data_IF_869639580363
#
_entry.id   IF_869639580363
#
_cell.length_a   1.000
_cell.length_b   1.000
_cell.length_c   1.000
_cell.angle_alpha   90.00
_cell.angle_beta   90.00
_cell.angle_gamma   90.00
#
_symmetry.space_group_name_H-M   'P 1'
#
loop_
_entity.id
_entity.type
_entity.pdbx_description
1 polymer ?
#
# COMPACT_ATOMS: atom_id res chain seq x y z
N UNK A 1 23.62 -6.36 -14.49
CA UNK A 1 23.44 -6.34 -13.29
C UNK A 1 22.40 -5.20 -13.01
N UNK A 2 21.28 -5.26 -12.39
CA UNK A 2 20.12 -4.45 -12.58
C UNK A 2 20.72 -3.94 -11.13
N UNK A 3 20.76 -2.79 -10.58
CA UNK A 3 20.99 -2.03 -9.66
C UNK A 3 19.12 -2.72 -9.21
N UNK A 4 19.62 -2.87 -7.70
CA UNK A 4 17.97 -3.17 -7.07
C UNK A 4 18.15 -1.79 -6.61
N UNK A 5 17.32 -1.21 -6.41
CA UNK A 5 17.21 0.40 -5.98
C UNK A 5 16.19 0.21 -4.45
N UNK A 6 17.48 0.05 -3.70
CA UNK A 6 16.87 -0.17 -2.37
C UNK A 6 16.46 1.02 -2.07
N UNK A 7 14.95 1.53 -2.19
CA UNK A 7 14.32 2.32 -1.37
C UNK A 7 13.53 1.98 -0.07
N UNK A 8 13.90 3.00 0.66
CA UNK A 8 14.05 2.31 1.99
C UNK A 8 12.63 1.77 2.35
N UNK A 9 12.42 0.63 3.17
CA UNK A 9 11.49 0.55 4.16
C UNK A 9 11.47 0.69 5.11
N UNK A 10 10.37 1.36 5.79
CA UNK A 10 10.50 1.61 7.50
C UNK A 10 9.04 0.87 7.83
N UNK A 11 9.22 0.45 8.84
CA UNK A 11 8.08 0.35 10.26
C UNK A 11 7.22 2.13 10.33
N UNK A 12 6.48 2.28 9.93
CA UNK A 12 5.98 4.16 10.86
C UNK A 12 4.63 3.40 11.27
N UNK A 13 4.47 4.50 12.44
CA UNK A 13 3.26 4.71 13.29
C UNK A 13 2.57 5.37 11.69
N UNK A 14 0.73 4.74 11.94
CA UNK A 14 0.20 4.67 10.84
C UNK A 14 -1.18 5.16 11.47
N UNK A 15 -2.02 6.08 12.06
CA UNK A 15 -3.04 6.20 12.89
C UNK A 15 -2.97 5.33 14.27
N UNK A 16 -4.00 4.17 14.84
CA UNK A 16 -4.14 3.54 15.71
C UNK A 16 -3.00 2.22 15.54
N UNK A 17 -2.08 2.12 14.17
CA UNK A 17 -1.68 0.59 14.25
C UNK A 17 -0.39 1.23 13.06
N UNK A 18 0.70 0.35 13.17
CA UNK A 18 1.30 0.58 12.60
C UNK A 18 1.18 0.12 10.93
N UNK A 19 2.14 0.59 10.01
CA UNK A 19 2.37 0.55 8.30
C UNK A 19 3.81 0.03 8.12
N UNK A 20 4.02 -0.59 7.16
CA UNK A 20 5.47 -0.68 6.18
C UNK A 20 5.16 0.61 5.37
N UNK A 21 6.07 1.18 5.31
CA UNK A 21 6.10 2.22 4.07
C UNK A 21 7.22 1.96 3.53
N UNK A 22 6.95 2.15 2.16
CA UNK A 22 7.92 2.03 0.99
C UNK A 22 7.53 3.17 0.06
N UNK A 23 8.74 4.04 -0.07
CA UNK A 23 8.94 5.50 -0.71
C UNK A 23 9.49 4.71 -1.95
N UNK A 24 8.67 5.46 -3.00
CA UNK A 24 9.26 5.86 -4.32
C UNK A 24 9.55 6.79 -4.79
N UNK A 25 10.30 6.71 -6.12
CA UNK A 25 10.43 8.04 -7.12
C UNK A 25 9.01 8.95 -7.09
N UNK A 26 9.45 10.42 -7.15
CA UNK A 26 7.93 11.31 -7.86
C UNK A 26 7.15 11.21 -6.66
N UNK A 27 7.88 11.68 -5.51
CA UNK A 27 6.71 11.87 -3.94
C UNK A 27 5.92 10.91 -4.38
N UNK A 28 6.07 9.31 -4.44
CA UNK A 28 4.85 8.89 -4.10
C UNK A 28 6.15 7.74 -3.31
N UNK A 29 4.62 6.78 -2.55
CA UNK A 29 5.31 6.46 -1.36
C UNK A 29 3.85 4.83 -0.71
N UNK A 30 4.02 3.79 -0.77
CA UNK A 30 3.42 2.88 0.07
C UNK A 30 2.94 2.53 1.23
N UNK A 31 1.84 2.56 1.46
CA UNK A 31 1.92 2.00 2.92
C UNK A 31 0.74 0.99 3.05
N UNK A 32 1.73 -0.31 3.52
CA UNK A 32 1.06 -1.22 4.15
C UNK A 32 0.68 -1.37 5.64
N UNK A 33 -0.91 -1.53 5.67
CA UNK A 33 -1.01 -1.84 7.22
C UNK A 33 -2.05 -3.11 7.08
N UNK A 34 -1.41 -3.69 8.03
CA UNK A 34 -1.78 -4.75 9.01
C UNK A 34 -3.37 -4.71 9.51
N UNK A 35 -4.78 -5.23 8.49
CA UNK A 35 -5.68 -4.65 8.82
C UNK A 35 -6.23 -6.08 10.25
N UNK A 36 -6.20 -5.79 11.25
CA UNK A 36 -6.31 -6.03 12.73
C UNK A 36 -8.05 -6.49 12.61
N UNK A 37 -8.42 -7.17 12.20
CA UNK A 37 -9.87 -7.72 12.68
C UNK A 37 -10.11 -7.81 13.88
N UNK A 38 -10.09 -6.37 14.29
CA UNK A 38 -11.11 -6.56 16.19
C UNK A 38 -12.38 -7.33 15.65
N UNK A 39 -12.17 -8.73 15.63
CA UNK A 39 -13.53 -9.35 15.39
C UNK A 39 -13.61 -10.59 16.58
N UNK A 40 -13.78 -10.82 18.11
CA UNK A 40 -14.34 -11.58 18.72
C UNK A 40 -14.40 -13.42 18.27
N UNK A 41 -14.47 -13.56 16.68
CA UNK A 41 -15.02 -14.93 16.36
C UNK A 41 -14.30 -15.68 15.66
N UNK A 42 -13.00 -15.57 15.27
CA UNK A 42 -12.37 -16.69 14.49
C UNK A 42 -10.49 -16.13 15.27
N UNK A 43 -9.62 -16.93 16.29
CA UNK A 43 -8.85 -16.50 16.23
C UNK A 43 -7.51 -17.00 14.78
N UNK A 44 -8.12 -18.10 14.11
CA UNK A 44 -7.52 -18.53 13.39
C UNK A 44 -7.39 -17.78 11.30
N UNK A 45 -8.78 -16.96 11.67
CA UNK A 45 -8.65 -16.19 10.42
C UNK A 45 -7.37 -14.99 10.32
N UNK A 46 -6.73 -15.23 9.77
CA UNK A 46 -5.25 -14.41 9.15
C UNK A 46 -5.90 -12.65 8.90
N UNK A 47 -5.52 -11.85 10.08
CA UNK A 47 -5.86 -10.71 9.84
C UNK A 47 -5.66 -10.16 8.52
N UNK A 48 -6.37 -9.31 7.30
CA UNK A 48 -5.85 -9.04 5.85
C UNK A 48 -4.78 -7.91 5.76
N UNK A 49 -4.25 -7.48 5.30
CA UNK A 49 -3.94 -6.59 4.83
C UNK A 49 -4.69 -5.58 3.83
N UNK A 50 -4.80 -4.17 4.26
CA UNK A 50 -4.70 -2.91 3.32
C UNK A 50 -3.47 -2.39 2.56
N UNK A 51 -3.34 -2.14 1.23
CA UNK A 51 -2.29 -1.45 0.99
C UNK A 51 -3.09 -0.05 0.06
N UNK A 52 -2.19 1.12 0.25
CA UNK A 52 -2.29 2.23 -0.33
C UNK A 52 -1.33 2.95 -0.62
N UNK A 53 -1.07 3.21 -2.11
CA UNK A 53 -0.36 4.18 -2.70
C UNK A 53 -0.99 5.50 -3.07
N UNK A 54 0.41 5.77 -2.18
CA UNK A 54 -0.22 7.75 -2.29
C UNK A 54 1.14 8.55 -2.77
N UNK A 55 0.71 9.84 -3.34
CA UNK A 55 1.12 10.82 -4.23
C UNK A 55 1.41 11.99 -2.83
N UNK A 56 2.50 12.52 -2.49
CA UNK A 56 2.63 13.69 -1.78
C UNK A 56 2.45 14.76 -2.53
N UNK A 57 1.49 15.84 -2.44
CA UNK A 57 1.33 17.12 -3.16
C UNK A 57 1.46 18.14 -2.13
N UNK A 58 1.44 19.06 -2.99
CA UNK A 58 1.40 20.44 -2.25
C UNK A 58 0.18 21.04 -1.52
N UNK A 59 -0.69 20.08 -1.11
CA UNK A 59 -2.30 20.28 -0.78
C UNK A 59 -2.32 19.05 0.22
N UNK A 60 -1.50 18.03 0.64
CA UNK A 60 -0.97 16.59 0.76
C UNK A 60 -1.10 15.23 0.79
N UNK A 61 -1.23 14.31 0.96
CA UNK A 61 -0.94 13.50 0.91
C UNK A 61 -2.46 12.73 0.07
N UNK A 62 -2.41 12.84 -1.63
CA UNK A 62 -3.32 12.18 -2.59
C UNK A 62 -3.51 10.43 -2.69
N UNK A 63 -4.51 9.77 -2.25
CA UNK A 63 -4.88 8.48 -2.60
C UNK A 63 -4.75 8.30 -4.15
N UNK A 64 -3.69 7.62 -4.59
CA UNK A 64 -3.94 6.75 -5.82
C UNK A 64 -4.38 5.99 -5.94
N UNK A 65 -3.94 4.67 -5.23
CA UNK A 65 -5.12 3.54 -5.30
C UNK A 65 -5.01 2.66 -3.69
N UNK A 66 -6.07 1.88 -3.63
CA UNK A 66 -5.89 1.05 -2.32
C UNK A 66 -6.47 -0.42 -3.07
N UNK A 67 -6.00 -1.30 -2.03
CA UNK A 67 -6.98 -2.44 -2.39
C UNK A 67 -6.34 -3.47 -0.65
N UNK A 68 -7.76 -4.26 -0.43
CA UNK A 68 -7.92 -5.29 0.70
C UNK A 68 -7.65 -6.43 0.26
N UNK A 69 -6.55 -7.35 1.03
CA UNK A 69 -6.39 -8.73 0.66
C UNK A 69 -6.05 -9.71 2.23
N UNK A 70 -6.29 -10.94 1.72
CA UNK A 70 -5.88 -11.71 3.44
C UNK A 70 -4.21 -11.58 3.17
N UNK A 71 -3.88 -11.58 2.22
CA UNK A 71 -2.66 -11.70 1.81
C UNK A 71 -1.90 -10.21 1.49
N UNK A 72 -0.79 -9.61 1.49
CA UNK A 72 -0.17 -8.27 1.62
C UNK A 72 0.09 -8.38 -0.14
N UNK A 73 0.72 -9.26 -0.87
CA UNK A 73 1.22 -10.03 -2.21
C UNK A 73 -0.13 -9.30 -3.24
N UNK A 74 -1.70 -10.31 -2.84
CA UNK A 74 -2.05 -9.66 -3.20
C UNK A 74 -3.44 -8.52 -3.16
N UNK A 75 -2.75 -7.79 -2.56
CA UNK A 75 -3.68 -6.50 -1.50
C UNK A 75 -2.96 -5.73 -2.57
N UNK A 76 -1.33 -5.72 -3.08
CA UNK A 76 -0.27 -5.07 -3.66
C UNK A 76 -0.34 -4.69 -5.21
N UNK A 77 -0.70 -6.17 -5.63
CA UNK A 77 -1.08 -6.38 -7.17
C UNK A 77 -2.34 -6.13 -7.68
N UNK A 78 -3.24 -5.90 -6.78
CA UNK A 78 -4.47 -5.01 -6.89
C UNK A 78 -4.58 -3.78 -7.00
N UNK A 79 -3.13 -3.23 -6.36
CA UNK A 79 -3.32 -1.63 -6.25
C UNK A 79 -2.19 -1.57 -7.39
N UNK A 80 -1.69 -2.34 -8.56
CA UNK A 80 -0.52 -2.25 -9.13
C UNK A 80 -1.34 -1.94 -10.59
N UNK A 81 -2.49 -3.44 -10.93
CA UNK A 81 -3.23 -3.51 -11.61
C UNK A 81 -4.16 -2.04 -11.59
N UNK A 82 -4.99 -1.52 -10.68
CA UNK A 82 -5.42 -0.31 -10.61
C UNK A 82 -4.87 1.13 -11.07
N UNK A 83 -3.44 1.07 -10.41
CA UNK A 83 -2.59 2.38 -11.36
C UNK A 83 -2.41 2.01 -12.67
N UNK A 84 -2.41 0.88 -13.64
CA UNK A 84 -2.42 0.45 -14.86
C UNK A 84 -3.40 0.64 -15.49
N UNK A 85 -4.58 0.56 -15.10
CA UNK A 85 -5.53 1.12 -15.54
C UNK A 85 -6.43 2.22 -15.99
N UNK A 86 -5.25 2.81 -14.65
CA UNK A 86 -5.91 4.55 -14.92
C UNK A 86 -4.99 5.20 -15.93
N UNK A 87 -4.07 4.61 -16.69
CA UNK A 87 -2.92 5.12 -17.24
C UNK A 87 -3.68 4.60 -19.09
N UNK A 88 -4.73 4.73 -18.88
CA UNK A 88 -5.90 5.20 -20.32
C UNK A 88 -4.66 6.05 -20.86
N UNK A 89 -4.08 5.91 -21.60
CA UNK A 89 -3.23 6.82 -22.82
C UNK A 89 -4.28 6.29 -24.17
N UNK A 90 -5.01 8.20 -24.14
CA UNK A 90 -5.65 8.58 -25.45
C UNK A 90 -4.81 8.68 -26.60
N UNK A 91 -5.19 7.46 -27.39
CA UNK A 91 -4.36 7.81 -28.54
C UNK A 91 -4.47 9.10 -29.25
#
# INVERSE_FOLDING_TARGET
MTAATHHPANVVDWGDSSAICVEFECNRYLLATQVSKVRHEDPDAAGGWSVQLRARTSGGDELLARAESEWLSDALDVVLEKLHGAVSIDP
#
